data_IF_517225395560
#
_entry.id   IF_517225395560
#
_cell.length_a   1.000
_cell.length_b   1.000
_cell.length_c   1.000
_cell.angle_alpha   90.00
_cell.angle_beta   90.00
_cell.angle_gamma   90.00
#
_symmetry.space_group_name_H-M   'P 1'
#
loop_
_entity.id
_entity.type
_entity.pdbx_description
1 polymer ?
#
# COMPACT_ATOMS: atom_id res chain seq x y z
N UNK A 1 11.83 -14.79 6.81
CA UNK A 1 10.94 -15.05 5.75
C UNK A 1 10.87 -15.22 4.35
N UNK A 2 10.80 -15.95 3.60
CA UNK A 2 10.81 -16.03 1.79
C UNK A 2 10.00 -14.64 1.63
N UNK A 3 10.57 -13.74 0.30
CA UNK A 3 9.37 -12.65 -0.39
C UNK A 3 9.18 -13.56 -1.52
N UNK A 4 7.76 -14.10 -1.26
CA UNK A 4 7.32 -14.89 -2.42
C UNK A 4 7.21 -13.37 -3.96
N UNK A 5 7.37 -12.55 -3.89
CA UNK A 5 7.31 -11.71 -4.93
C UNK A 5 8.66 -11.41 -5.71
N UNK A 6 9.71 -11.37 -4.95
CA UNK A 6 11.05 -11.07 -5.33
C UNK A 6 11.50 -12.05 -5.19
N UNK A 7 11.80 -13.16 -4.34
CA UNK A 7 12.62 -14.55 -3.98
C UNK A 7 13.79 -14.26 -3.18
N UNK A 8 14.02 -13.27 -2.84
CA UNK A 8 14.76 -12.62 -2.09
C UNK A 8 14.31 -12.61 -0.46
N UNK A 9 15.32 -13.39 0.29
CA UNK A 9 15.26 -13.75 1.51
C UNK A 9 15.32 -12.51 2.38
N UNK A 10 14.52 -12.36 3.18
CA UNK A 10 15.10 -11.32 4.16
C UNK A 10 15.01 -11.54 5.49
N UNK A 11 16.13 -11.10 6.54
CA UNK A 11 16.17 -11.77 7.80
C UNK A 11 15.20 -10.95 8.80
N UNK A 12 14.53 -11.19 9.94
CA UNK A 12 13.50 -11.07 10.51
C UNK A 12 13.91 -9.19 11.50
N UNK A 13 15.42 -9.27 11.24
CA UNK A 13 15.89 -7.88 11.68
C UNK A 13 15.42 -6.69 10.57
N UNK A 14 15.93 -7.10 9.49
CA UNK A 14 15.77 -6.44 8.08
C UNK A 14 13.95 -5.87 7.94
N UNK A 15 13.31 -6.96 8.18
CA UNK A 15 11.96 -6.73 8.15
C UNK A 15 11.43 -5.88 9.08
N UNK A 16 12.16 -5.92 10.49
CA UNK A 16 11.81 -5.42 11.81
C UNK A 16 12.03 -3.51 11.73
N UNK A 17 13.71 -3.75 11.38
CA UNK A 17 13.62 -2.25 10.79
C UNK A 17 13.12 -1.38 9.53
N UNK A 18 12.76 -2.33 8.50
CA UNK A 18 11.73 -1.46 7.41
C UNK A 18 10.50 -1.15 7.78
N UNK A 19 9.92 -2.20 9.10
CA UNK A 19 8.55 -1.73 9.42
C UNK A 19 8.81 -0.28 10.63
N UNK A 20 9.65 -0.64 10.99
CA UNK A 20 10.14 0.69 11.95
C UNK A 20 10.21 2.18 11.02
N UNK A 21 11.58 1.95 10.31
CA UNK A 21 11.76 3.54 9.56
C UNK A 21 11.05 3.65 8.84
N UNK A 22 9.97 2.78 7.99
CA UNK A 22 8.56 3.45 7.77
C UNK A 22 7.39 3.71 7.96
N UNK A 23 7.32 3.81 9.56
CA UNK A 23 6.41 4.02 10.31
C UNK A 23 4.97 3.15 10.32
N UNK A 24 5.50 1.98 9.86
CA UNK A 24 4.08 1.35 9.11
C UNK A 24 3.17 1.44 10.66
N UNK A 25 3.86 0.70 11.27
CA UNK A 25 2.89 0.56 12.84
C UNK A 25 1.91 1.53 13.00
N UNK A 26 2.76 2.96 12.89
CA UNK A 26 1.50 4.22 13.22
C UNK A 26 0.58 4.28 12.57
N UNK A 27 0.99 4.41 11.49
CA UNK A 27 -0.31 4.22 10.28
C UNK A 27 -1.35 2.91 9.95
N UNK A 28 -0.83 1.76 10.53
CA UNK A 28 -1.85 0.83 10.94
C UNK A 28 -2.43 1.25 12.20
N UNK A 29 -2.17 1.73 13.45
CA UNK A 29 -2.34 1.97 14.51
C UNK A 29 -4.00 3.25 14.40
N UNK A 30 -3.28 4.26 13.80
CA UNK A 30 -4.43 5.22 13.26
C UNK A 30 -5.31 4.81 12.14
N UNK A 31 -5.30 3.92 11.27
CA UNK A 31 -6.31 3.24 10.37
C UNK A 31 -6.77 2.24 11.44
N UNK A 32 -6.36 1.93 12.02
CA UNK A 32 -7.21 0.88 13.21
C UNK A 32 -8.28 1.36 14.27
N UNK A 33 -7.84 2.18 14.49
CA UNK A 33 -8.74 3.45 15.01
C UNK A 33 -9.54 4.32 14.74
N UNK A 34 -9.41 4.56 13.66
CA UNK A 34 -10.68 5.17 12.75
C UNK A 34 -11.23 4.17 12.11
N UNK A 35 -11.06 2.52 11.98
CA UNK A 35 -12.18 2.00 11.19
C UNK A 35 -12.52 1.55 12.34
N UNK A 36 -12.07 1.40 13.25
CA UNK A 36 -13.40 1.15 15.01
C UNK A 36 -14.11 1.94 15.70
N UNK A 37 -14.07 3.51 14.95
CA UNK A 37 -14.70 4.65 15.06
C UNK A 37 -16.19 4.53 14.25
N UNK A 38 -15.25 4.15 12.55
CA UNK A 38 -16.81 4.14 11.38
C UNK A 38 -17.38 3.36 11.56
N UNK A 39 -17.11 1.81 11.85
CA UNK A 39 -17.56 0.51 11.80
C UNK A 39 -18.25 0.26 10.50
N UNK A 40 -17.44 0.24 9.55
CA UNK A 40 -18.11 0.29 8.09
C UNK A 40 -18.72 -1.31 7.71
N UNK A 41 -19.47 -1.72 7.06
CA UNK A 41 -19.75 -2.66 7.26
C UNK A 41 -18.66 -3.52 5.70
N UNK A 42 -17.76 -2.79 5.49
CA UNK A 42 -16.39 -3.66 4.80
C UNK A 42 -15.27 -3.27 5.26
N UNK A 43 -14.95 -3.75 6.19
CA UNK A 43 -14.02 -3.33 7.25
C UNK A 43 -12.94 -3.10 6.83
N UNK A 44 -11.93 -4.33 5.73
CA UNK A 44 -10.84 -4.42 4.94
C UNK A 44 -10.93 -3.44 3.85
N UNK A 45 -11.75 -3.06 3.33
CA UNK A 45 -11.90 -2.62 1.89
C UNK A 45 -12.05 -1.18 2.44
N UNK A 46 -12.73 -0.68 3.71
CA UNK A 46 -12.19 0.53 3.77
C UNK A 46 -11.52 0.90 4.51
N UNK A 47 -10.18 0.03 5.11
CA UNK A 47 -8.90 0.22 5.45
C UNK A 47 -8.12 0.14 4.71
N UNK A 48 -8.40 -0.61 3.66
CA UNK A 48 -7.58 -0.05 2.25
C UNK A 48 -7.39 0.96 1.80
N UNK A 49 -8.67 1.84 1.36
CA UNK A 49 -9.41 2.95 1.30
C UNK A 49 -8.64 3.67 2.05
N UNK A 50 -8.60 3.79 3.61
CA UNK A 50 -7.96 4.82 4.46
C UNK A 50 -6.92 5.12 4.10
N UNK A 51 -6.08 3.65 4.19
CA UNK A 51 -4.57 3.61 3.92
C UNK A 51 -3.82 4.30 2.60
N UNK A 52 -4.57 4.11 1.73
CA UNK A 52 -4.35 4.73 0.15
C UNK A 52 -4.77 6.14 0.51
N UNK A 53 -5.57 6.81 1.27
CA UNK A 53 -6.29 8.65 1.11
C UNK A 53 -5.54 8.99 2.20
N UNK A 54 -4.42 8.06 3.36
CA UNK A 54 -3.75 8.87 4.61
C UNK A 54 -2.26 8.64 4.30
N UNK A 55 -1.64 8.55 2.99
CA UNK A 55 -0.17 7.73 2.73
C UNK A 55 0.35 8.93 2.31
N UNK A 56 1.49 10.04 3.07
CA UNK A 56 1.87 11.20 2.67
C UNK A 56 3.13 10.48 1.74
N UNK A 57 3.46 9.48 2.13
CA UNK A 57 4.55 8.91 1.46
C UNK A 57 4.41 8.02 -0.17
N UNK A 58 3.08 8.94 -1.06
CA UNK A 58 2.71 8.17 -2.40
C UNK A 58 3.89 8.20 -3.25
N UNK A 59 4.16 7.07 -3.89
CA UNK A 59 5.40 6.77 -4.66
C UNK A 59 4.41 8.06 -6.05
N UNK A 60 5.48 8.71 -6.83
CA UNK A 60 4.65 9.18 -7.75
C UNK A 60 4.91 7.79 -8.72
N UNK A 61 4.06 7.38 -9.64
CA UNK A 61 3.67 6.20 -10.51
C UNK A 61 4.55 6.89 -11.65
N UNK A 62 5.31 6.97 -11.91
CA UNK A 62 6.08 6.71 -13.07
C UNK A 62 5.56 5.60 -13.99
N UNK A 63 4.15 5.80 -14.76
CA UNK A 63 3.90 4.97 -15.70
C UNK A 63 4.89 4.86 -16.80
N UNK A 64 5.64 3.68 -16.57
CA UNK A 64 6.59 3.59 -17.94
C UNK A 64 5.63 3.17 -19.52
N UNK A 65 6.11 4.51 -20.23
CA UNK A 65 5.18 4.89 -21.57
C UNK A 65 4.83 4.26 -21.98
N UNK A 66 5.66 2.84 -22.16
CA UNK A 66 4.56 1.80 -22.80
C UNK A 66 3.99 0.90 -22.05
N UNK A 67 3.28 1.78 -21.04
CA UNK A 67 1.61 1.48 -20.72
C UNK A 67 0.85 2.35 -20.66
N UNK A 68 1.33 3.78 -20.56
CA UNK A 68 0.60 5.27 -21.17
C UNK A 68 -0.43 4.22 -22.88
N UNK A 69 0.44 4.23 -23.63
CA UNK A 69 0.16 3.97 -25.17
C UNK A 69 -1.24 2.70 -24.91
N UNK A 70 -1.20 2.04 -23.68
CA UNK A 70 -2.30 1.00 -24.15
C UNK A 70 -3.43 1.08 -23.32
N UNK A 71 -2.95 2.12 -22.18
CA UNK A 71 -4.19 2.74 -21.82
C UNK A 71 -5.06 3.90 -22.70
N UNK A 72 -4.55 4.38 -23.70
CA UNK A 72 -5.11 5.30 -24.82
C UNK A 72 -5.48 4.48 -25.58
N UNK A 73 -4.92 3.07 -26.55
CA UNK A 73 -5.75 2.41 -27.32
C UNK A 73 -6.82 1.98 -26.80
N UNK A 74 -7.45 1.87 -25.26
CA UNK A 74 -8.43 0.84 -24.87
C UNK A 74 -9.90 1.95 -24.81
N UNK A 75 -9.04 3.44 -24.73
CA UNK A 75 -10.50 4.93 -24.72
C UNK A 75 -10.88 5.10 -26.33
N UNK A 76 -9.87 4.55 -27.22
CA UNK A 76 -10.25 5.29 -28.63
C UNK A 76 -10.70 3.85 -29.30
N UNK A 77 -12.04 3.55 -29.31
CA UNK A 77 -12.95 2.18 -30.07
C UNK A 77 -13.90 2.28 -29.63
#
# INVERSE_FOLDING_TARGET
>A
MTDYITGVEYSDAEIQQYITEQNIIQYLNDGAIALAKERPAKPLLWLGQWLLSHNKRKPVLEIPEKEKEKAEAVIGK
#
